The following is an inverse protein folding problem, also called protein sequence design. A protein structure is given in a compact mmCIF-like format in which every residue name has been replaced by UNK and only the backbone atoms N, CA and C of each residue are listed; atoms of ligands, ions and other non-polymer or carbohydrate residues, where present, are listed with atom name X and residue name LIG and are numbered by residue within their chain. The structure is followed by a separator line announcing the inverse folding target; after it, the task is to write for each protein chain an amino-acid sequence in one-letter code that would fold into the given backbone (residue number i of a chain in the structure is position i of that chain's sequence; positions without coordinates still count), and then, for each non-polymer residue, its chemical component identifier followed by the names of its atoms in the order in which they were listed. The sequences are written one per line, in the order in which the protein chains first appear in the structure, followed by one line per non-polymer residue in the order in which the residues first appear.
data_IF_028794459598
#
_entry.id   IF_028794459598
#
_cell.length_a   1.000
_cell.length_b   1.000
_cell.length_c   1.000
_cell.angle_alpha   90.00
_cell.angle_beta   90.00
_cell.angle_gamma   90.00
#
_symmetry.space_group_name_H-M   'P 1'
#
loop_
_entity.id
_entity.type
_entity.pdbx_description
1 polymer ?
#
# COMPACT_ATOMS: atom_id res chain seq x y z
N UNK A 1 10.38 18.26 29.09
CA UNK A 1 11.76 18.93 28.85
C UNK A 1 12.05 17.99 27.48
N UNK A 2 10.89 16.79 27.00
CA UNK A 2 11.55 16.12 25.79
C UNK A 2 11.10 16.80 24.59
N UNK A 3 9.79 17.27 24.73
CA UNK A 3 9.02 18.29 23.29
C UNK A 3 9.55 19.34 22.81
N UNK A 4 10.54 19.73 23.41
CA UNK A 4 10.83 20.76 22.49
C UNK A 4 12.63 20.56 21.65
N UNK A 5 13.06 19.50 21.70
CA UNK A 5 14.05 18.23 21.12
C UNK A 5 13.66 18.21 19.95
N UNK A 6 12.03 17.83 19.76
CA UNK A 6 11.16 17.15 18.76
C UNK A 6 11.14 17.98 17.30
N UNK A 7 11.21 19.69 17.59
CA UNK A 7 10.88 20.43 16.43
C UNK A 7 12.33 21.06 15.93
N UNK A 8 13.32 20.82 16.55
CA UNK A 8 14.59 20.93 15.96
C UNK A 8 15.01 20.26 14.46
N UNK A 9 15.04 18.69 15.44
CA UNK A 9 15.23 17.71 14.14
C UNK A 9 14.13 17.43 12.91
N UNK A 10 12.76 17.90 13.22
CA UNK A 10 11.61 17.45 12.33
C UNK A 10 11.77 19.21 11.24
N UNK A 11 11.85 20.01 12.10
CA UNK A 11 12.55 21.28 11.23
C UNK A 11 13.38 21.44 10.52
N UNK A 12 14.72 20.63 10.40
CA UNK A 12 15.50 20.42 9.86
C UNK A 12 15.20 19.39 8.63
N UNK A 13 14.55 18.36 8.80
CA UNK A 13 14.30 17.18 8.18
C UNK A 13 13.42 18.08 6.95
N UNK A 14 12.34 18.65 7.39
CA UNK A 14 11.41 19.21 6.73
C UNK A 14 12.04 19.93 5.77
N UNK A 15 12.72 21.28 6.08
CA UNK A 15 13.40 22.32 5.28
C UNK A 15 14.63 21.53 4.29
N UNK A 16 15.19 20.77 4.47
CA UNK A 16 16.64 20.58 4.06
C UNK A 16 15.12 19.35 2.79
N UNK A 17 14.54 18.87 3.16
CA UNK A 17 14.04 17.83 2.23
C UNK A 17 14.37 16.61 2.48
N UNK A 18 15.16 16.05 3.80
CA UNK A 18 16.23 14.95 3.82
C UNK A 18 15.87 13.63 4.47
N UNK A 19 16.16 12.79 4.70
CA UNK A 19 15.72 11.91 5.77
C UNK A 19 15.66 12.22 7.19
N UNK A 20 14.96 11.35 7.72
CA UNK A 20 15.22 12.10 9.16
C UNK A 20 15.04 10.24 10.02
N UNK A 21 16.43 9.93 10.29
CA UNK A 21 16.26 8.45 10.87
C UNK A 21 16.03 8.66 12.52
N UNK A 22 14.70 7.58 12.58
CA UNK A 22 13.99 7.80 13.87
C UNK A 22 12.96 6.37 14.17
N UNK A 23 12.73 6.31 15.60
CA UNK A 23 12.39 5.05 15.83
C UNK A 23 10.82 5.84 16.50
N UNK A 24 11.04 6.95 16.85
CA UNK A 24 9.78 7.64 17.34
C UNK A 24 8.67 7.61 16.58
N UNK A 25 7.53 7.02 17.40
CA UNK A 25 5.90 6.86 16.77
C UNK A 25 5.58 8.06 16.05
N UNK A 26 5.80 9.10 16.97
CA UNK A 26 5.43 10.47 16.57
C UNK A 26 4.00 10.69 16.68
N UNK A 27 3.25 9.85 18.09
CA UNK A 27 2.15 9.97 18.37
C UNK A 27 2.00 11.13 19.46
N UNK A 28 2.54 12.19 20.03
CA UNK A 28 2.30 13.41 20.94
C UNK A 28 1.26 14.13 19.85
N UNK A 29 0.63 15.29 21.17
CA UNK A 29 -0.12 15.91 21.08
C UNK A 29 0.51 16.96 19.96
N UNK A 30 1.77 17.30 20.43
CA UNK A 30 2.26 18.12 19.41
C UNK A 30 2.53 17.66 17.78
N UNK A 31 2.28 16.40 17.49
CA UNK A 31 2.25 16.36 15.83
C UNK A 31 0.49 16.21 15.29
N UNK A 32 0.08 16.15 16.19
CA UNK A 32 -2.01 16.56 15.99
C UNK A 32 -1.82 18.18 15.77
N UNK A 33 -1.27 18.72 15.77
CA UNK A 33 -0.95 20.34 15.49
C UNK A 33 -0.52 20.06 14.13
N UNK A 34 -0.08 19.13 13.64
CA UNK A 34 0.68 19.19 12.08
C UNK A 34 -0.36 18.79 11.21
N UNK A 35 -1.63 18.39 11.48
CA UNK A 35 -2.51 17.61 10.52
C UNK A 35 -2.53 16.90 10.48
N UNK A 36 -3.62 15.82 10.37
CA UNK A 36 -3.60 14.37 10.03
C UNK A 36 -3.21 13.95 8.59
N UNK A 37 -3.25 14.56 7.60
CA UNK A 37 -3.48 14.65 6.38
C UNK A 37 -1.80 14.49 5.65
N UNK A 38 -1.03 15.83 6.07
CA UNK A 38 0.37 15.80 5.27
C UNK A 38 1.42 15.20 6.06
N UNK A 39 1.26 15.05 7.57
CA UNK A 39 2.60 15.07 8.65
C UNK A 39 2.85 13.29 8.39
N UNK A 40 1.47 12.56 8.13
CA UNK A 40 1.76 11.16 8.02
C UNK A 40 2.08 10.84 6.89
N UNK A 41 1.89 11.82 5.24
CA UNK A 41 2.33 11.00 4.51
C UNK A 41 3.59 11.83 4.10
N UNK A 42 4.02 12.68 4.80
CA UNK A 42 5.73 13.18 4.93
C UNK A 42 6.22 11.94 5.98
N UNK A 43 6.05 11.61 6.70
CA UNK A 43 6.62 10.54 8.20
C UNK A 43 6.85 9.35 6.71
N UNK A 44 5.86 8.70 6.16
CA UNK A 44 6.63 7.49 5.16
C UNK A 44 7.50 7.77 4.50
N UNK A 45 7.36 8.52 3.97
CA UNK A 45 8.37 9.09 2.73
C UNK A 45 9.89 9.82 3.14
N UNK A 46 9.95 9.78 4.67
CA UNK A 46 11.03 10.37 4.93
C UNK A 46 11.82 9.86 6.13
N UNK A 47 11.25 8.97 6.85
CA UNK A 47 11.27 8.04 8.05
C UNK A 47 12.15 6.75 8.45
N UNK A 48 13.16 7.01 8.42
CA UNK A 48 14.12 6.10 8.17
C UNK A 48 14.33 5.12 10.04
N UNK A 49 13.72 4.07 10.14
CA UNK A 49 13.76 3.16 11.20
C UNK A 49 14.55 2.36 11.35
N UNK A 50 14.96 2.37 12.61
CA UNK A 50 16.34 1.71 13.04
C UNK A 50 16.43 0.20 13.75
N UNK A 51 16.37 -1.00 13.18
CA UNK A 51 16.64 -2.09 13.99
C UNK A 51 17.64 -3.11 14.34
N UNK A 52 18.12 -3.08 15.88
CA UNK A 52 19.24 -3.58 16.18
C UNK A 52 18.92 -5.14 16.10
N UNK A 53 20.01 -6.14 15.32
CA UNK A 53 19.81 -7.27 15.73
C UNK A 53 21.17 -7.96 15.60
N UNK A 54 21.41 -9.20 16.31
CA UNK A 54 22.37 -10.20 16.68
C UNK A 54 23.60 -9.52 15.28
N UNK A 55 22.92 -9.54 13.85
CA UNK A 55 24.23 -9.89 12.95
C UNK A 55 24.50 -8.18 12.53
N UNK A 56 23.59 -7.02 13.37
CA UNK A 56 24.26 -5.39 12.82
C UNK A 56 22.93 -4.30 13.32
N UNK A 57 23.26 -3.07 12.94
CA UNK A 57 22.38 -2.34 12.53
C UNK A 57 21.72 -2.36 10.81
N UNK A 58 20.29 -2.35 10.99
CA UNK A 58 19.77 -2.44 10.10
C UNK A 58 18.95 -1.01 9.89
N UNK A 59 19.24 -0.44 8.30
CA UNK A 59 18.20 0.65 8.08
C UNK A 59 17.19 0.62 7.84
N UNK A 60 15.86 0.55 7.99
CA UNK A 60 14.50 0.29 7.01
C UNK A 60 14.31 1.88 6.33
N UNK A 61 14.70 1.41 5.15
CA UNK A 61 14.54 2.71 4.12
C UNK A 61 13.18 3.13 4.13
N UNK A 62 12.44 4.28 3.56
CA UNK A 62 11.34 4.29 3.24
C UNK A 62 10.70 3.75 2.01
N UNK A 63 9.42 3.27 1.51
CA UNK A 63 9.35 2.56 1.09
C UNK A 63 9.71 3.71 -0.90
N UNK A 64 10.31 3.02 -1.79
CA UNK A 64 9.90 3.60 -3.07
C UNK A 64 8.43 4.36 -4.10
N UNK A 65 7.14 3.27 -3.28
CA UNK A 65 6.22 3.56 -3.61
C UNK A 65 5.33 4.16 -2.35
N UNK A 66 4.35 4.78 -2.60
CA UNK A 66 3.46 5.39 -1.64
C UNK A 66 2.11 4.70 -1.18
N UNK A 67 2.12 4.42 0.11
CA UNK A 67 1.50 2.95 0.43
C UNK A 67 -0.41 4.56 0.99
N UNK A 68 -0.80 4.76 -0.01
CA UNK A 68 -2.24 5.24 -0.77
C UNK A 68 -2.64 4.33 -1.64
N UNK A 69 -4.12 4.77 -1.55
CA UNK A 69 -5.00 3.98 -2.83
C UNK A 69 -4.37 5.13 -3.86
N UNK A 70 -4.48 3.59 -5.02
CA UNK A 70 -3.57 4.10 -5.85
C UNK A 70 -4.56 3.77 -7.40
N UNK A 71 -5.12 4.52 -8.20
CA UNK A 71 -5.88 4.17 -9.06
C UNK A 71 -4.72 4.10 -10.68
N UNK A 72 -4.94 2.95 -11.08
CA UNK A 72 -3.37 2.20 -12.34
C UNK A 72 -4.62 3.28 -14.17
N UNK A 73 -3.77 3.61 -14.69
CA UNK A 73 -4.30 3.99 -16.22
C UNK A 73 -4.78 2.96 -16.85
N UNK A 74 -4.85 1.60 -16.55
CA UNK A 74 -5.53 1.05 -16.88
C UNK A 74 -7.22 0.51 -16.14
N UNK A 75 -7.23 1.39 -15.16
CA UNK A 75 -8.47 1.34 -14.56
C UNK A 75 -8.45 0.11 -13.48
N UNK A 76 -6.93 -0.24 -12.86
CA UNK A 76 -7.02 -1.05 -12.17
C UNK A 76 -6.93 -0.32 -10.67
N UNK A 77 -7.16 -0.77 -9.41
CA UNK A 77 -7.12 -0.06 -8.10
C UNK A 77 -5.88 -1.35 -7.12
N UNK A 78 -5.43 -0.28 -6.12
CA UNK A 78 -4.80 -0.80 -5.63
C UNK A 78 -4.61 -0.06 -3.52
N UNK A 79 -5.67 -0.74 -3.07
CA UNK A 79 -5.93 -0.46 -1.91
C UNK A 79 -5.12 -1.29 -0.53
N UNK A 80 -4.19 -0.18 -0.10
CA UNK A 80 -3.67 -0.96 1.19
C UNK A 80 -4.79 -1.39 1.90
N UNK A 81 -4.30 -2.07 2.87
CA UNK A 81 -4.93 -2.11 4.46
C UNK A 81 -4.24 -1.58 5.34
N UNK A 82 -5.40 -1.17 6.33
CA UNK A 82 -4.57 -0.23 7.50
C UNK A 82 -3.89 -1.12 8.36
N UNK A 83 -2.40 -1.41 8.43
CA UNK A 83 -1.68 -2.54 9.73
C UNK A 83 -1.17 -1.85 10.24
N UNK A 84 -0.89 -1.22 11.40
CA UNK A 84 -0.29 -0.92 12.29
C UNK A 84 1.15 -0.77 12.45
N UNK A 85 1.70 -2.16 11.95
CA UNK A 85 3.18 -1.93 12.07
C UNK A 85 3.73 -2.89 10.97
N UNK A 86 4.07 -2.06 9.44
CA UNK A 86 4.84 -3.26 8.36
C UNK A 86 5.77 -3.69 8.47
N UNK A 87 6.65 -3.22 9.88
CA UNK A 87 8.21 -3.91 9.63
C UNK A 87 8.38 -5.38 10.01
N UNK A 88 7.31 -5.85 10.83
CA UNK A 88 7.01 -7.15 11.45
C UNK A 88 5.93 -7.77 10.71
N UNK A 89 5.02 -7.04 10.15
CA UNK A 89 3.85 -8.03 9.46
C UNK A 89 3.79 -7.40 8.40
N UNK A 90 3.55 -8.07 6.78
CA UNK A 90 3.35 -7.73 5.79
C UNK A 90 2.42 -6.70 5.31
N UNK A 91 2.44 -5.74 4.89
CA UNK A 91 1.26 -5.19 4.37
C UNK A 91 0.44 -5.69 3.45
N UNK A 92 -0.89 -6.05 3.62
CA UNK A 92 -1.83 -6.63 2.24
C UNK A 92 -2.22 -5.32 2.22
N UNK A 93 -2.73 -5.88 0.37
CA UNK A 93 -3.46 -4.86 -0.53
C UNK A 93 -4.13 -5.80 -1.27
N UNK A 94 -5.24 -4.96 -1.57
CA UNK A 94 -6.61 -5.51 -2.20
C UNK A 94 -6.37 -4.70 -3.41
N UNK A 95 -6.34 -6.08 -4.86
CA UNK A 95 -5.84 -5.66 -6.29
C UNK A 95 -7.19 -5.87 -6.93
N UNK A 96 -7.55 -4.68 -7.37
CA UNK A 96 -8.99 -4.72 -8.32
C UNK A 96 -8.89 -4.29 -9.81
N UNK A 97 -8.98 -5.64 -10.42
CA UNK A 97 -8.30 -5.33 -12.39
C UNK A 97 -9.62 -5.96 -12.60
N UNK A 98 -9.88 -5.45 -14.36
CA UNK A 98 -11.00 -5.29 -14.86
C UNK A 98 -10.25 -6.45 -15.82
N UNK A 99 -10.66 -7.70 -15.30
CA UNK A 99 -10.35 -8.74 -16.82
C UNK A 99 -11.14 -8.66 -18.04
N UNK A 100 -10.10 -8.50 -18.36
CA UNK A 100 -9.95 -8.23 -20.57
C UNK A 100 -10.04 -9.94 -20.54
N UNK A 101 -11.29 -10.52 -20.83
CA UNK A 101 -11.56 -11.76 -21.23
C UNK A 101 -11.39 -11.51 -22.83
N UNK A 102 -10.60 -12.52 -23.94
CA UNK A 102 -10.59 -12.31 -25.20
C UNK A 102 -11.82 -13.15 -25.34
N UNK A 103 -12.59 -12.49 -26.09
CA UNK A 103 -13.68 -13.26 -26.47
C UNK A 103 -13.23 -14.06 -27.40
N UNK A 104 -12.98 -15.17 -27.38
CA UNK A 104 -13.01 -16.65 -28.04
C UNK A 104 -13.80 -16.77 -28.80
N UNK A 105 -13.76 -15.97 -30.52
CA UNK A 105 -14.47 -16.16 -31.26
C UNK A 105 -14.67 -17.89 -31.48
N UNK A 106 -13.43 -18.55 -31.16
CA UNK A 106 -13.95 -20.09 -31.60
C UNK A 106 -14.62 -21.09 -30.86
N UNK A 107 -15.49 -20.55 -29.86
CA UNK A 107 -16.05 -21.70 -29.18
C UNK A 107 -17.88 -21.23 -29.68
N UNK A 108 -18.39 -20.65 -30.45
CA UNK A 108 -19.82 -20.13 -30.98
C UNK A 108 -20.23 -20.91 -32.29
N UNK A 109 -19.16 -22.18 -32.84
CA UNK A 109 -19.89 -22.38 -33.97
C UNK A 109 -19.19 -24.01 -33.53
N UNK A 110 -20.12 -25.04 -33.16
CA UNK A 110 -20.29 -26.15 -32.79
C UNK A 110 -21.27 -26.54 -31.70
N UNK A 111 -22.19 -26.39 -31.29
CA UNK A 111 -22.89 -27.72 -32.02
C UNK A 111 -24.55 -27.57 -32.12
N UNK A 112 -25.03 -26.78 -32.84
CA UNK A 112 -26.76 -26.74 -32.84
C UNK A 112 -26.84 -27.52 -33.59
N UNK A 113 -27.31 -29.00 -33.08
CA UNK A 113 -28.16 -30.17 -34.06
C UNK A 113 -27.70 -31.19 -32.80
N UNK A 114 -29.76 -31.29 -32.35
CA UNK A 114 -29.75 -33.00 -31.70
C UNK A 114 -31.14 -32.34 -31.20
N UNK A 115 -32.10 -32.03 -32.23
CA UNK A 115 -33.62 -32.16 -31.57
C UNK A 115 -34.02 -33.61 -31.68
N UNK A 116 -33.80 -34.40 -30.67
CA UNK A 116 -34.57 -35.60 -30.59
C UNK A 116 -35.83 -35.65 -30.63
N UNK A 117 -35.93 -36.53 -32.16
CA UNK A 117 -37.60 -37.24 -31.98
C UNK A 117 -38.07 -38.22 -30.88
N UNK A 118 -39.41 -37.69 -30.29
CA UNK A 118 -40.13 -38.24 -29.46
C UNK A 118 -40.77 -39.86 -30.24
N UNK A 119 -40.28 -40.76 -29.76
CA UNK A 119 -40.57 -41.95 -30.30
C UNK A 119 -40.48 -43.40 -29.46
N UNK A 120 -39.34 -43.15 -28.59
CA UNK A 120 -39.23 -44.29 -27.58
C UNK A 120 -39.98 -43.63 -26.29
N UNK A 121 -41.26 -44.07 -25.90
CA UNK A 121 -41.77 -44.72 -24.87
C UNK A 121 -42.98 -45.16 -24.89
N UNK A 122 -42.74 -46.62 -24.84
CA UNK A 122 -44.11 -47.48 -25.73
C UNK A 122 -43.61 -47.90 -27.50
#
# INVERSE_FOLDING_TARGET
MFAFFARYWLYAAVSCRSLLVTNDEMRDHLFQLLGTSFFPRWKEKHQVRIAVSRQGLKLHMPPPYSIVIQEAEQGSWHVPTVTGDDLEIPRQWLCATRTVEPINISKAENTSKATKPLSQLF
#
